data_IF_401502019751
#
_entry.id   IF_401502019751
#
_cell.length_a   1.000
_cell.length_b   1.000
_cell.length_c   1.000
_cell.angle_alpha   90.00
_cell.angle_beta   90.00
_cell.angle_gamma   90.00
#
_symmetry.space_group_name_H-M   'P 1'
#
loop_
_entity.id
_entity.type
_entity.pdbx_description
1 polymer ?
#
# COMPACT_ATOMS: atom_id res chain seq x y z
N UNK A 1 -19.98 -6.43 -1.19
CA UNK A 1 -20.47 -7.45 -1.49
C UNK A 1 -19.69 -8.58 -2.48
N UNK A 2 -18.66 -8.56 -3.11
CA UNK A 2 -17.82 -9.02 -4.09
C UNK A 2 -17.21 -9.54 -2.54
N UNK A 3 -16.73 -8.91 -1.46
CA UNK A 3 -15.65 -9.93 -0.35
C UNK A 3 -16.46 -10.35 0.30
N UNK A 4 -17.67 -10.78 0.42
CA UNK A 4 -18.57 -11.57 1.26
C UNK A 4 -18.83 -12.98 0.10
N UNK A 5 -18.89 -12.80 -0.74
CA UNK A 5 -18.67 -14.11 -1.68
C UNK A 5 -17.44 -14.62 -2.13
N UNK A 6 -16.30 -13.88 -2.12
CA UNK A 6 -15.52 -14.61 -2.03
C UNK A 6 -14.43 -15.51 -0.64
N UNK A 7 -15.22 -15.01 0.29
CA UNK A 7 -14.89 -15.78 1.86
C UNK A 7 -16.18 -16.80 2.01
N UNK A 8 -17.05 -16.86 1.54
CA UNK A 8 -18.32 -17.71 1.74
C UNK A 8 -17.92 -18.90 0.79
N UNK A 9 -17.36 -18.88 -0.52
CA UNK A 9 -16.97 -19.80 -1.93
C UNK A 9 -15.30 -20.72 -0.66
N UNK A 10 -14.91 -19.70 -0.19
CA UNK A 10 -13.35 -20.47 0.67
C UNK A 10 -13.81 -21.03 1.70
N UNK A 11 -15.15 -20.94 2.42
CA UNK A 11 -15.65 -21.50 3.70
C UNK A 11 -16.39 -22.82 3.07
N UNK A 12 -16.99 -22.46 1.89
CA UNK A 12 -17.78 -24.41 1.65
C UNK A 12 -16.55 -25.00 0.48
N UNK A 13 -15.72 -24.30 0.41
CA UNK A 13 -14.57 -25.56 -0.08
C UNK A 13 -13.65 -25.96 1.26
N UNK A 14 -13.51 -25.32 1.85
CA UNK A 14 -13.00 -26.39 3.36
C UNK A 14 -14.28 -27.32 3.71
N UNK A 15 -15.62 -26.78 3.91
CA UNK A 15 -16.36 -27.24 4.25
C UNK A 15 -16.71 -28.52 3.29
N UNK A 16 -16.91 -28.45 2.24
CA UNK A 16 -16.61 -29.88 0.93
C UNK A 16 -15.25 -31.06 1.11
N UNK A 17 -14.57 -30.37 1.60
CA UNK A 17 -12.92 -31.62 1.59
C UNK A 17 -13.23 -31.74 3.02
N UNK A 18 -14.27 -31.32 4.17
CA UNK A 18 -13.90 -31.72 5.72
C UNK A 18 -15.14 -32.68 5.28
N UNK A 19 -16.72 -32.46 4.64
CA UNK A 19 -16.98 -33.57 4.51
C UNK A 19 -16.96 -34.46 3.64
N UNK A 20 -16.22 -34.79 2.48
CA UNK A 20 -15.87 -35.22 1.62
C UNK A 20 -14.61 -36.77 2.61
N UNK A 21 -13.97 -36.00 3.22
CA UNK A 21 -13.24 -36.76 4.34
C UNK A 21 -13.82 -37.60 5.74
N UNK A 22 -14.65 -36.78 5.99
CA UNK A 22 -15.88 -37.50 7.09
C UNK A 22 -16.30 -38.50 6.15
N UNK A 23 -17.17 -38.86 4.97
CA UNK A 23 -17.61 -39.64 3.98
C UNK A 23 -16.63 -41.26 4.06
N UNK A 24 -15.47 -40.56 3.80
CA UNK A 24 -14.46 -41.61 3.22
C UNK A 24 -13.92 -42.61 4.23
N UNK A 25 -14.20 -41.96 5.80
CA UNK A 25 -14.01 -42.72 6.82
C UNK A 25 -14.85 -43.58 7.12
N UNK A 26 -16.17 -42.96 7.21
CA UNK A 26 -17.52 -44.04 7.86
C UNK A 26 -17.48 -45.83 7.11
N UNK A 27 -16.82 -45.11 5.63
CA UNK A 27 -17.17 -46.84 4.84
C UNK A 27 -16.35 -47.70 5.25
N UNK A 28 -15.34 -47.47 5.94
CA UNK A 28 -13.83 -48.43 6.13
C UNK A 28 -13.52 -48.83 7.23
N UNK A 29 -14.38 -48.55 8.02
CA UNK A 29 -14.26 -49.05 9.55
C UNK A 29 -15.51 -50.48 9.65
N UNK A 30 -16.28 -51.15 8.44
CA UNK A 30 -16.85 -52.12 8.32
C UNK A 30 -16.97 -53.44 8.59
N UNK A 31 -15.38 -53.52 7.49
CA UNK A 31 -14.70 -54.57 7.37
C UNK A 31 -13.52 -54.81 6.98
N UNK A 32 -12.90 -55.13 8.11
CA UNK A 32 -11.89 -55.95 7.93
C UNK A 32 -11.04 -56.71 9.12
N UNK A 33 -11.58 -58.25 9.61
CA UNK A 33 -10.43 -59.01 10.46
C UNK A 33 -9.71 -59.68 9.23
N UNK A 34 -8.44 -59.65 9.36
CA UNK A 34 -7.10 -60.94 8.97
C UNK A 34 -7.04 -59.88 7.43
N UNK A 35 -5.38 -59.70 7.35
CA UNK A 35 -4.49 -60.07 6.65
C UNK A 35 -3.49 -59.09 7.36
N UNK A 36 -2.43 -59.41 7.25
CA UNK A 36 -1.15 -58.38 7.84
C UNK A 36 -0.20 -58.13 6.05
N UNK A 37 -0.57 -59.22 5.17
CA UNK A 37 -0.25 -58.20 3.60
C UNK A 37 -1.02 -57.61 2.93
N UNK A 38 -2.05 -57.27 3.47
CA UNK A 38 -2.86 -56.72 2.65
C UNK A 38 -3.03 -55.06 3.11
N UNK A 39 -2.29 -55.05 4.74
CA UNK A 39 -2.60 -53.55 5.00
C UNK A 39 -1.60 -52.84 5.14
N UNK A 40 -0.20 -53.23 4.13
CA UNK A 40 0.61 -52.31 3.72
C UNK A 40 0.38 -51.85 2.44
N UNK A 41 -0.46 -52.97 1.80
CA UNK A 41 -0.89 -52.40 0.34
C UNK A 41 -2.23 -51.06 -0.04
N UNK A 42 -2.94 -51.62 1.19
CA UNK A 42 -3.88 -50.71 1.69
C UNK A 42 -3.45 -49.43 2.21
N UNK A 43 -3.01 -48.98 3.07
CA UNK A 43 -1.93 -48.04 3.14
C UNK A 43 -1.09 -47.25 2.55
N UNK A 44 -0.49 -47.91 1.45
CA UNK A 44 0.04 -47.38 0.62
C UNK A 44 -0.69 -46.86 -0.64
N UNK A 45 -1.52 -47.10 -1.08
CA UNK A 45 -3.09 -46.58 -1.74
C UNK A 45 -3.60 -45.46 -1.62
N UNK A 46 -4.33 -45.70 -0.03
CA UNK A 46 -5.07 -44.63 0.86
C UNK A 46 -3.69 -43.25 0.79
N UNK A 47 -2.55 -43.61 0.70
CA UNK A 47 -1.42 -42.28 0.76
C UNK A 47 -1.11 -41.76 -0.51
N UNK A 48 -1.41 -42.31 -1.60
CA UNK A 48 -0.86 -41.72 -2.66
C UNK A 48 -2.18 -41.21 -3.33
N UNK A 49 -3.49 -41.74 -3.03
CA UNK A 49 -4.84 -40.93 -3.09
C UNK A 49 -4.89 -39.39 -2.30
N UNK A 50 -4.49 -39.55 -1.17
CA UNK A 50 -4.48 -38.25 -0.61
C UNK A 50 -3.34 -37.09 -1.28
N UNK A 51 -2.15 -37.81 -1.26
CA UNK A 51 -0.98 -37.16 -2.12
C UNK A 51 -1.62 -36.68 -3.35
N UNK A 52 -2.69 -37.00 -4.03
CA UNK A 52 -3.09 -36.66 -5.37
C UNK A 52 -4.14 -35.77 -5.34
N UNK A 53 -4.69 -35.77 -4.14
CA UNK A 53 -5.75 -34.86 -4.04
C UNK A 53 -5.21 -33.78 -3.29
N UNK A 54 -4.23 -33.50 -2.61
CA UNK A 54 -3.72 -32.37 -1.91
C UNK A 54 -3.07 -31.58 -3.13
N UNK A 55 -2.21 -32.38 -3.72
CA UNK A 55 -1.90 -31.89 -5.13
C UNK A 55 -2.29 -30.67 -6.10
N UNK A 56 -3.83 -31.72 -6.10
CA UNK A 56 -4.81 -30.30 -7.19
C UNK A 56 -5.40 -29.47 -6.12
N UNK A 57 -4.60 -29.02 -4.46
CA UNK A 57 -5.31 -27.85 -4.35
C UNK A 57 -4.42 -26.50 -4.57
N UNK A 58 -5.48 -25.72 -4.54
CA UNK A 58 -4.22 -24.36 -5.28
C UNK A 58 -3.96 -23.73 -4.01
N UNK A 59 -4.04 -24.30 -2.97
CA UNK A 59 -3.68 -23.97 -1.28
C UNK A 59 -2.77 -24.06 -0.60
N UNK A 60 -1.48 -23.87 -0.06
CA UNK A 60 -0.55 -24.63 0.59
C UNK A 60 -1.15 -25.27 1.37
N UNK A 61 -0.92 -26.74 1.25
CA UNK A 61 -0.89 -27.87 2.19
C UNK A 61 -0.28 -28.69 2.59
N UNK A 62 0.31 -29.11 3.71
CA UNK A 62 0.56 -30.15 4.24
C UNK A 62 0.34 -31.29 5.41
N UNK A 63 0.68 -32.46 5.52
CA UNK A 63 0.11 -33.59 6.40
C UNK A 63 0.94 -34.34 6.79
N UNK A 64 0.87 -34.06 8.10
CA UNK A 64 1.96 -34.89 9.06
C UNK A 64 1.47 -36.11 9.83
N UNK A 65 1.86 -37.21 9.30
CA UNK A 65 1.50 -38.18 10.02
C UNK A 65 1.63 -38.66 11.54
N UNK A 66 1.10 -39.63 11.90
CA UNK A 66 1.31 -39.71 13.64
C UNK A 66 2.26 -39.99 14.09
N UNK A 67 3.93 -40.29 13.07
CA UNK A 67 5.23 -40.48 13.57
C UNK A 67 6.10 -38.99 13.24
N UNK A 68 5.59 -38.06 13.02
CA UNK A 68 5.95 -37.21 13.36
C UNK A 68 6.15 -36.67 11.78
N UNK A 69 6.25 -37.52 10.60
CA UNK A 69 6.75 -36.98 9.21
C UNK A 69 5.55 -36.41 8.39
N UNK A 70 6.17 -35.99 7.89
CA UNK A 70 5.53 -35.48 6.23
C UNK A 70 4.95 -36.32 5.29
N UNK A 71 3.81 -36.52 5.63
CA UNK A 71 2.93 -37.66 4.36
C UNK A 71 2.81 -37.12 3.10
N UNK A 72 2.57 -35.96 3.32
CA UNK A 72 2.14 -35.36 1.91
C UNK A 72 2.47 -33.47 1.99
N UNK A 73 2.70 -33.20 0.87
CA UNK A 73 2.95 -31.71 0.49
C UNK A 73 2.64 -31.88 -1.11
N UNK A 74 1.85 -30.43 -1.41
CA UNK A 74 2.08 -29.78 -2.80
C UNK A 74 3.03 -29.01 -2.96
N UNK A 75 2.66 -29.16 -4.22
CA UNK A 75 3.85 -27.99 -4.77
C UNK A 75 3.85 -26.45 -4.17
N UNK A 76 2.64 -25.95 -4.07
CA UNK A 76 2.11 -24.70 -3.09
C UNK A 76 2.96 -24.43 -2.05
N UNK A 77 2.84 -25.47 -1.39
CA UNK A 77 3.74 -25.37 -0.04
C UNK A 77 5.66 -25.40 0.29
N UNK A 78 5.49 -26.54 -0.75
CA UNK A 78 7.27 -26.25 -0.82
C UNK A 78 7.42 -25.18 -1.65
N UNK A 79 7.03 -24.06 -2.29
CA UNK A 79 7.58 -22.82 -2.79
C UNK A 79 7.69 -22.25 -1.50
N UNK A 80 7.19 -22.37 -0.27
CA UNK A 80 7.05 -21.62 1.21
C UNK A 80 8.02 -22.38 2.25
N UNK A 81 8.07 -23.22 1.82
CA UNK A 81 8.95 -24.57 2.95
C UNK A 81 9.95 -24.96 2.46
N UNK A 82 10.09 -24.80 0.99
CA UNK A 82 11.50 -25.40 0.76
C UNK A 82 11.14 -26.80 -0.05
N UNK A 83 12.01 -27.29 -0.60
CA UNK A 83 12.04 -29.08 -1.40
C UNK A 83 12.22 -30.04 -0.56
N UNK A 84 11.75 -31.28 -1.12
CA UNK A 84 11.78 -32.83 -0.62
C UNK A 84 11.05 -32.44 0.97
N UNK A 85 10.32 -31.97 1.11
CA UNK A 85 9.79 -32.52 2.86
C UNK A 85 8.99 -33.61 2.66
N UNK A 86 8.89 -34.38 1.59
CA UNK A 86 8.02 -35.72 2.16
C UNK A 86 9.24 -36.87 2.92
N UNK A 87 8.81 -37.14 4.21
CA UNK A 87 9.48 -38.31 5.01
C UNK A 87 10.23 -37.62 5.99
N UNK A 88 10.64 -35.98 6.17
CA UNK A 88 10.83 -35.27 7.00
C UNK A 88 10.18 -35.12 8.41
N UNK A 89 11.22 -35.11 9.56
CA UNK A 89 10.60 -34.83 10.89
C UNK A 89 9.30 -33.59 10.39
N UNK A 90 8.54 -33.38 11.09
CA UNK A 90 7.78 -31.48 10.86
C UNK A 90 8.54 -30.78 11.14
N UNK A 91 9.11 -30.75 12.45
CA UNK A 91 10.76 -29.90 12.91
C UNK A 91 11.03 -28.98 12.57
N UNK A 92 11.72 -30.26 11.44
CA UNK A 92 12.89 -29.93 10.37
C UNK A 92 12.17 -29.16 9.06
N UNK A 93 10.81 -29.49 8.88
CA UNK A 93 10.32 -28.79 7.57
C UNK A 93 9.93 -27.72 8.02
N UNK A 94 9.01 -27.14 9.20
CA UNK A 94 8.50 -26.03 9.70
C UNK A 94 9.33 -25.02 10.20
N UNK A 95 9.97 -25.38 11.43
CA UNK A 95 11.27 -24.43 11.81
C UNK A 95 10.82 -23.54 12.85
N UNK A 96 9.42 -23.13 12.53
CA UNK A 96 9.01 -22.13 13.26
C UNK A 96 8.33 -22.63 14.67
N UNK A 97 8.74 -21.64 15.90
CA UNK A 97 8.30 -22.39 17.33
C UNK A 97 6.77 -22.34 17.65
N UNK A 98 6.12 -21.52 16.74
CA UNK A 98 4.96 -20.87 17.07
C UNK A 98 3.84 -22.29 16.44
N UNK A 99 4.29 -22.51 15.03
CA UNK A 99 3.56 -23.69 14.62
C UNK A 99 4.03 -24.64 14.67
N UNK A 100 4.86 -25.33 15.73
CA UNK A 100 5.67 -26.50 15.97
C UNK A 100 4.74 -26.44 17.59
N UNK A 101 4.46 -25.48 17.71
CA UNK A 101 3.53 -25.69 19.21
C UNK A 101 2.13 -25.20 18.92
N UNK A 102 1.70 -25.37 18.07
CA UNK A 102 0.40 -25.49 17.47
C UNK A 102 0.19 -26.97 17.10
N UNK A 103 0.97 -27.08 16.34
CA UNK A 103 1.07 -28.53 15.84
C UNK A 103 0.80 -29.74 17.13
N UNK A 104 1.54 -29.36 18.59
CA UNK A 104 1.98 -30.21 19.24
C UNK A 104 0.57 -30.00 20.18
N UNK A 105 -0.34 -28.72 20.53
CA UNK A 105 -0.93 -28.73 20.98
C UNK A 105 -2.89 -29.53 20.07
N UNK A 106 -2.51 -29.24 18.71
CA UNK A 106 -3.50 -30.17 18.49
C UNK A 106 -3.58 -31.50 18.15
N UNK A 107 -2.38 -31.74 18.26
CA UNK A 107 -2.54 -33.46 18.53
C UNK A 107 -2.75 -34.15 19.85
N UNK A 108 -2.18 -33.17 20.77
CA UNK A 108 -2.91 -33.25 22.19
C UNK A 108 -4.28 -32.87 22.82
N UNK A 109 -4.82 -32.10 21.96
CA UNK A 109 -6.36 -31.58 22.55
C UNK A 109 -7.26 -32.13 21.35
N UNK A 110 -7.20 -32.48 20.27
CA UNK A 110 -8.22 -32.42 18.61
C UNK A 110 -8.18 -30.94 18.61
N UNK A 111 -8.03 -30.46 19.18
CA UNK A 111 -8.86 -29.15 18.80
C UNK A 111 -8.09 -28.39 17.66
N UNK A 112 -8.82 -27.70 16.92
CA UNK A 112 -7.30 -26.76 15.92
C UNK A 112 -7.43 -25.59 16.06
N UNK A 113 -5.97 -25.07 15.65
CA UNK A 113 -5.21 -24.03 15.80
C UNK A 113 -5.24 -23.50 15.10
N UNK A 114 -4.92 -22.09 15.42
CA UNK A 114 -4.44 -20.77 14.03
C UNK A 114 -3.42 -19.80 14.63
N UNK A 115 -2.32 -20.29 13.65
CA UNK A 115 -0.93 -19.31 14.25
C UNK A 115 -0.76 -18.71 13.11
N UNK A 116 0.93 -18.31 13.32
CA UNK A 116 1.43 -17.27 12.18
C UNK A 116 2.36 -17.72 11.62
N UNK A 117 3.12 -18.02 10.40
CA UNK A 117 4.19 -18.61 9.88
C UNK A 117 4.75 -17.21 9.20
N UNK A 118 5.58 -17.10 9.20
CA UNK A 118 7.31 -15.30 8.31
C UNK A 118 7.79 -16.26 7.67
N UNK A 119 7.86 -15.85 6.51
CA UNK A 119 8.68 -16.65 5.44
C UNK A 119 9.03 -15.58 4.90
N UNK A 120 10.04 -15.50 3.68
CA UNK A 120 10.95 -14.71 2.85
C UNK A 120 10.62 -15.64 1.26
N UNK A 121 10.17 -14.58 0.36
CA UNK A 121 10.18 -14.74 -1.13
C UNK A 121 10.77 -13.77 -1.81
N UNK A 122 12.33 -14.27 -1.99
CA UNK A 122 12.96 -13.29 -2.95
C UNK A 122 13.51 -12.24 -1.68
N UNK A 123 13.57 -10.71 -1.51
CA UNK A 123 13.64 -9.78 -0.80
C UNK A 123 12.71 -9.51 -0.17
N UNK A 124 11.62 -9.89 -0.61
CA UNK A 124 10.22 -9.70 0.20
C UNK A 124 9.74 -10.64 1.58
N UNK A 125 9.64 -10.02 2.85
CA UNK A 125 8.97 -10.40 3.95
C UNK A 125 7.75 -11.31 3.36
N UNK A 126 7.22 -12.35 3.57
CA UNK A 126 5.86 -12.69 3.25
C UNK A 126 5.01 -13.36 4.96
N UNK A 127 3.87 -13.19 5.42
CA UNK A 127 3.21 -13.61 6.50
C UNK A 127 2.16 -14.37 5.65
N UNK A 128 2.03 -15.62 6.55
CA UNK A 128 1.15 -16.16 6.28
C UNK A 128 0.26 -16.79 7.59
N UNK A 129 -1.04 -16.75 7.79
CA UNK A 129 -2.05 -17.69 8.48
C UNK A 129 -2.01 -18.40 8.37
N UNK A 130 -1.56 -19.81 9.54
CA UNK A 130 -1.17 -21.22 9.47
C UNK A 130 -2.61 -21.78 10.37
N UNK A 131 -3.38 -22.56 9.25
CA UNK A 131 -3.97 -23.26 10.55
C UNK A 131 -3.97 -24.35 10.51
N UNK A 132 -4.12 -25.07 11.35
CA UNK A 132 -3.66 -26.68 11.78
C UNK A 132 -4.43 -27.68 12.57
N UNK A 133 -5.13 -28.56 12.07
CA UNK A 133 -6.06 -29.26 12.00
C UNK A 133 -6.09 -30.79 12.55
N UNK A 134 -7.07 -31.57 12.89
CA UNK A 134 -6.70 -33.40 13.34
C UNK A 134 -7.72 -33.15 11.75
N UNK A 135 -6.98 -34.15 11.03
CA UNK A 135 -7.22 -34.84 9.77
C UNK A 135 -7.15 -36.69 9.37
N UNK A 136 -8.13 -37.46 10.26
CA UNK A 136 -7.88 -38.43 10.05
C UNK A 136 -6.94 -39.42 10.62
N UNK A 137 -6.39 -38.80 11.73
CA UNK A 137 -5.15 -39.28 12.72
C UNK A 137 -4.26 -38.25 12.41
N UNK A 138 -3.74 -37.98 10.80
CA UNK A 138 -3.00 -37.16 10.49
C UNK A 138 -2.99 -35.40 10.58
N UNK A 139 -2.02 -34.77 10.88
CA UNK A 139 -2.29 -33.13 11.16
C UNK A 139 -2.25 -32.38 9.98
N UNK A 140 -3.66 -31.93 9.40
CA UNK A 140 -3.05 -30.88 8.40
C UNK A 140 -2.85 -29.35 8.49
N UNK A 141 -1.93 -28.71 8.13
CA UNK A 141 -1.62 -27.68 7.71
C UNK A 141 -1.91 -27.14 6.84
N UNK A 142 -2.55 -25.68 6.89
CA UNK A 142 -2.68 -25.05 5.69
C UNK A 142 -2.59 -23.37 5.60
N UNK A 143 -1.86 -22.90 4.52
CA UNK A 143 -1.23 -21.87 4.81
C UNK A 143 -2.17 -21.21 4.10
N UNK A 144 -2.42 -19.46 4.56
CA UNK A 144 -3.17 -18.48 3.88
C UNK A 144 -2.30 -17.21 3.82
N UNK A 145 -1.77 -17.00 2.63
CA UNK A 145 -1.11 -15.42 2.50
C UNK A 145 -1.88 -14.38 3.12
N UNK A 146 -1.41 -13.37 4.34
CA UNK A 146 -2.03 -12.83 4.71
C UNK A 146 -0.73 -11.78 4.40
N UNK A 147 -0.18 -11.56 3.52
CA UNK A 147 1.06 -10.21 3.55
C UNK A 147 0.71 -9.09 2.99
N UNK A 148 -0.16 -8.82 1.64
CA UNK A 148 -0.87 -8.22 1.47
C UNK A 148 -1.92 -7.02 2.61
N UNK A 149 -2.71 -8.38 2.94
CA UNK A 149 -3.87 -7.66 4.03
C UNK A 149 -3.12 -7.23 5.26
N UNK A 150 -1.81 -7.50 5.75
CA UNK A 150 -1.37 -7.03 6.96
C UNK A 150 -0.58 -5.75 6.76
N UNK A 151 -0.01 -6.24 5.24
CA UNK A 151 0.99 -4.75 4.87
C UNK A 151 -0.51 -2.96 4.76
N UNK A 152 -1.11 -3.47 4.43
CA UNK A 152 -2.75 -2.78 4.57
C UNK A 152 -3.14 -2.39 5.73
N UNK A 153 -3.46 -3.13 6.34
CA UNK A 153 -3.72 -2.89 8.25
C UNK A 153 -2.37 -2.13 9.29
N UNK A 154 -1.51 -2.76 8.58
CA UNK A 154 -0.24 -1.99 9.44
C UNK A 154 -0.30 -0.37 8.63
N UNK A 155 -0.46 0.09 7.11
CA UNK A 155 -0.53 0.94 6.88
C UNK A 155 -1.26 2.00 7.35
N UNK A 156 -2.60 1.63 7.54
CA UNK A 156 -3.67 2.04 8.60
C UNK A 156 -3.08 2.25 9.70
N UNK A 157 -2.50 2.05 10.90
CA UNK A 157 -2.06 2.00 11.79
C UNK A 157 -1.16 3.19 11.75
N UNK A 158 -0.50 2.78 11.05
CA UNK A 158 0.74 4.01 10.42
C UNK A 158 0.01 5.14 10.45
N UNK A 159 -0.68 5.28 9.29
CA UNK A 159 -1.39 6.48 8.80
C UNK A 159 -2.18 7.21 10.14
N UNK A 160 -2.90 6.68 11.17
CA UNK A 160 -3.45 7.70 12.24
C UNK A 160 -2.70 7.53 13.54
N UNK A 161 -1.09 7.16 13.64
CA UNK A 161 -0.45 7.58 14.64
C UNK A 161 0.33 8.33 13.70
N UNK A 162 0.61 8.77 12.57
CA UNK A 162 1.24 10.00 11.84
C UNK A 162 0.32 11.37 12.03
N UNK A 163 -1.36 10.77 11.61
CA UNK A 163 -2.08 11.91 11.46
C UNK A 163 -2.59 12.45 13.44
N UNK A 164 -2.26 11.89 14.20
CA UNK A 164 -2.12 12.17 15.81
C UNK A 164 -1.06 12.71 16.02
N UNK A 165 -0.03 12.42 15.51
CA UNK A 165 1.25 13.51 15.44
C UNK A 165 1.32 14.65 14.87
N UNK A 166 1.09 14.45 13.99
CA UNK A 166 0.83 15.85 13.07
C UNK A 166 0.21 17.09 13.63
N UNK A 167 -1.29 16.50 14.01
CA UNK A 167 -2.14 17.52 15.01
C UNK A 167 -1.65 17.55 16.15
N UNK A 168 -1.02 17.04 16.93
CA UNK A 168 -0.74 17.22 18.20
C UNK A 168 0.42 18.50 18.52
N UNK A 169 1.54 18.37 17.69
CA UNK A 169 2.41 19.64 17.90
C UNK A 169 2.05 20.85 17.69
N UNK A 170 1.14 21.10 16.70
CA UNK A 170 0.77 22.27 16.26
C UNK A 170 -0.21 23.05 17.59
N UNK A 171 -0.83 22.02 18.04
CA UNK A 171 -1.97 22.22 19.16
C UNK A 171 -1.55 22.34 20.31
N UNK A 172 -0.22 21.92 20.41
CA UNK A 172 0.76 21.54 21.90
C UNK A 172 1.40 23.04 22.14
N UNK A 173 2.05 23.60 20.70
CA UNK A 173 2.42 25.11 20.29
C UNK A 173 1.42 25.99 20.77
N UNK A 174 0.12 26.08 19.74
CA UNK A 174 -0.98 27.00 20.14
C UNK A 174 -0.97 27.06 21.68
N UNK A 175 -1.58 26.01 22.44
CA UNK A 175 -1.49 25.78 23.58
C UNK A 175 -0.58 27.10 25.04
N UNK A 176 0.67 26.48 24.54
CA UNK A 176 2.03 27.52 25.01
C UNK A 176 2.46 28.82 24.83
N UNK A 177 1.77 28.92 23.33
CA UNK A 177 1.85 30.52 22.66
C UNK A 177 0.54 31.28 23.97
N UNK A 178 -0.62 30.38 23.86
CA UNK A 178 -1.84 31.06 24.55
C UNK A 178 -0.98 31.38 26.04
N UNK A 179 -0.70 30.50 26.61
CA UNK A 179 -0.17 30.37 28.12
C UNK A 179 0.94 31.99 28.47
N UNK A 180 1.70 31.95 27.22
CA UNK A 180 2.47 33.21 27.27
C UNK A 180 2.12 34.25 27.32
N UNK A 181 0.81 35.01 25.99
CA UNK A 181 0.35 35.94 26.09
C UNK A 181 -0.75 35.85 27.51
N UNK A 182 -1.02 35.00 27.98
CA UNK A 182 -1.94 34.97 29.44
C UNK A 182 -0.90 35.78 30.11
N UNK A 183 0.27 35.41 30.54
CA UNK A 183 1.60 35.31 31.18
C UNK A 183 2.33 36.20 30.83
N UNK A 184 3.59 35.99 30.78
CA UNK A 184 4.76 36.60 30.95
C UNK A 184 4.91 37.80 29.71
N UNK A 185 3.98 37.33 28.03
CA UNK A 185 3.69 38.49 27.31
C UNK A 185 2.50 39.21 27.48
N UNK A 186 2.08 38.93 28.11
CA UNK A 186 0.68 40.14 28.41
C UNK A 186 0.72 41.52 28.21
N UNK A 187 1.63 42.27 28.46
CA UNK A 187 1.80 43.33 28.76
C UNK A 187 2.87 44.03 27.17
N UNK A 188 3.50 42.77 26.81
CA UNK A 188 4.45 42.99 25.68
C UNK A 188 3.75 43.44 24.18
N UNK A 189 3.40 44.26 23.65
CA UNK A 189 2.93 44.30 22.49
C UNK A 189 3.01 43.27 21.10
N UNK A 190 4.36 43.85 21.47
CA UNK A 190 5.39 43.44 20.42
C UNK A 190 5.34 41.48 20.44
N UNK A 191 5.69 41.34 21.21
CA UNK A 191 5.68 39.74 21.36
C UNK A 191 4.21 39.45 21.30
N UNK A 192 3.28 39.82 21.40
CA UNK A 192 2.31 39.55 21.13
C UNK A 192 1.44 39.61 19.42
N UNK A 193 1.85 40.31 18.89
CA UNK A 193 1.66 40.17 17.53
C UNK A 193 2.65 39.52 16.85
N UNK A 194 3.77 39.01 17.17
CA UNK A 194 4.72 37.72 16.92
C UNK A 194 4.02 36.35 16.96
N UNK A 195 3.54 36.35 18.69
CA UNK A 195 2.59 35.05 18.86
C UNK A 195 1.55 34.78 17.89
N UNK A 196 0.65 36.10 17.54
CA UNK A 196 -0.42 35.83 16.86
C UNK A 196 -0.30 35.65 15.66
N UNK A 197 0.91 35.91 14.76
CA UNK A 197 1.14 35.50 13.70
C UNK A 197 1.72 34.18 13.64
N UNK A 198 2.34 33.73 14.26
CA UNK A 198 3.00 31.99 14.47
C UNK A 198 1.69 31.37 14.53
N UNK A 199 0.77 31.97 15.57
CA UNK A 199 -0.56 31.31 15.85
C UNK A 199 -1.29 30.61 14.68
N UNK A 200 -1.62 32.15 14.05
CA UNK A 200 -2.32 32.06 12.71
C UNK A 200 -1.58 31.10 11.56
N UNK A 201 -0.14 30.96 11.32
CA UNK A 201 0.62 29.82 10.63
C UNK A 201 0.12 28.07 10.87
N UNK A 202 0.24 28.28 12.32
CA UNK A 202 -0.21 27.15 12.50
C UNK A 202 -1.54 26.49 12.51
N UNK A 203 -2.38 27.48 12.59
CA UNK A 203 -3.90 26.46 12.80
C UNK A 203 -4.34 26.97 11.41
N UNK A 204 -3.64 27.79 9.83
CA UNK A 204 -3.72 27.48 8.49
C UNK A 204 -3.12 26.23 8.39
N UNK A 205 -1.75 25.90 8.76
CA UNK A 205 -1.00 24.73 8.47
C UNK A 205 -2.33 23.42 9.05
N UNK A 206 -2.86 23.74 10.26
CA UNK A 206 -3.81 22.28 10.69
C UNK A 206 -4.85 22.10 9.49
N UNK A 207 -5.78 23.45 8.91
CA UNK A 207 -6.53 23.57 8.04
C UNK A 207 -6.32 22.43 6.87
N UNK A 208 -5.03 22.90 6.38
CA UNK A 208 -4.29 22.33 5.23
C UNK A 208 -4.03 20.89 5.29
N UNK A 209 -3.89 20.64 6.58
CA UNK A 209 -3.40 18.98 6.94
C UNK A 209 -5.01 18.47 6.83
N UNK A 210 -5.89 18.97 7.95
CA UNK A 210 -7.52 18.34 7.45
C UNK A 210 -7.92 18.36 6.34
N UNK A 211 -8.40 19.16 5.67
CA UNK A 211 -8.41 19.47 3.82
C UNK A 211 -7.73 17.98 2.92
N UNK A 212 -6.46 18.43 3.37
CA UNK A 212 -5.69 17.17 2.62
C UNK A 212 -5.73 15.63 2.80
N UNK A 213 -6.07 15.20 4.08
CA UNK A 213 -6.95 14.19 5.03
C UNK A 213 -8.23 13.81 4.50
N UNK A 214 -9.09 14.53 4.09
CA UNK A 214 -10.28 14.88 3.55
C UNK A 214 -10.48 14.24 2.15
N UNK A 215 -9.50 14.72 1.46
CA UNK A 215 -9.23 15.03 0.10
C UNK A 215 -8.74 13.32 -0.10
N UNK A 216 -7.34 13.12 0.34
CA UNK A 216 -7.00 11.82 0.21
C UNK A 216 -8.49 10.43 0.28
N UNK A 217 -8.72 10.62 1.31
CA UNK A 217 -9.61 9.62 1.90
C UNK A 217 -11.50 9.62 0.54
N UNK A 218 -11.36 10.65 -0.01
CA UNK A 218 -12.16 10.61 -1.17
C UNK A 218 -11.91 10.32 -2.14
N UNK A 219 -10.42 10.49 -2.63
CA UNK A 219 -9.75 9.74 -4.29
C UNK A 219 -9.11 8.18 -3.62
N UNK A 220 -9.84 7.88 -2.60
CA UNK A 220 -8.99 6.08 -2.16
C UNK A 220 -10.45 5.43 -2.07
N UNK A 221 -11.40 6.14 -1.77
CA UNK A 221 -12.87 5.69 -2.02
C UNK A 221 -13.05 5.57 -3.52
N UNK A 222 -12.93 6.55 -3.97
CA UNK A 222 -12.68 6.67 -5.59
C UNK A 222 -12.31 6.10 -6.86
N UNK A 223 -10.84 6.13 -6.24
CA UNK A 223 -10.44 5.47 -7.27
C UNK A 223 -10.05 4.10 -8.17
N UNK A 224 -11.52 3.29 -8.18
CA UNK A 224 -11.69 2.37 -9.00
C UNK A 224 -12.49 2.96 -9.68
N UNK A 225 -13.11 4.04 -9.97
CA UNK A 225 -14.51 4.75 -10.69
C UNK A 225 -13.21 6.16 -11.65
N UNK A 226 -13.17 5.63 -12.86
CA UNK A 226 -12.12 6.75 -13.96
C UNK A 226 -13.23 8.03 -13.82
N UNK A 227 -12.73 9.03 -14.03
CA UNK A 227 -13.73 9.86 -14.35
C UNK A 227 -13.44 10.14 -15.96
N UNK A 228 -14.54 10.87 -16.31
CA UNK A 228 -14.84 10.71 -17.78
C UNK A 228 -15.33 11.88 -18.43
N UNK A 229 -15.36 13.33 -17.47
CA UNK A 229 -15.39 14.71 -18.06
C UNK A 229 -14.51 15.12 -18.99
N UNK A 230 -14.48 15.90 -19.77
CA UNK A 230 -13.95 16.44 -21.12
C UNK A 230 -12.69 17.05 -20.12
N UNK A 231 -11.58 17.70 -20.01
CA UNK A 231 -10.71 18.82 -19.13
C UNK A 231 -9.81 19.23 -20.09
N UNK A 232 -9.79 20.12 -20.16
CA UNK A 232 -8.59 20.95 -21.11
C UNK A 232 -7.50 21.24 -20.04
N UNK A 233 -6.37 20.45 -20.72
CA UNK A 233 -5.35 20.73 -19.27
C UNK A 233 -4.01 22.17 -19.95
N UNK A 234 -4.23 22.83 -20.42
CA UNK A 234 -3.66 24.04 -21.16
C UNK A 234 -4.68 25.45 -20.48
N UNK A 235 -5.88 25.00 -20.17
CA UNK A 235 -7.01 26.13 -19.37
C UNK A 235 -6.64 25.90 -17.58
N UNK A 236 -6.07 24.79 -17.78
CA UNK A 236 -6.21 24.12 -15.75
C UNK A 236 -5.04 24.87 -15.39
N UNK A 237 -3.74 24.53 -16.39
CA UNK A 237 -2.47 24.57 -15.63
C UNK A 237 -2.55 26.07 -16.19
N UNK A 238 -2.93 27.30 -16.41
CA UNK A 238 -2.60 28.51 -16.91
C UNK A 238 -3.62 29.00 -15.63
N UNK A 239 -5.03 28.62 -15.22
CA UNK A 239 -5.45 28.91 -14.18
C UNK A 239 -5.08 28.27 -12.98
N UNK A 240 -4.16 27.19 -12.61
CA UNK A 240 -3.46 26.86 -11.33
C UNK A 240 -2.22 27.93 -11.76
N UNK A 241 -1.37 28.37 -12.17
CA UNK A 241 -0.36 28.92 -12.38
C UNK A 241 -0.45 30.52 -11.91
N UNK A 242 -2.20 31.11 -12.83
CA UNK A 242 -2.31 32.25 -12.03
C UNK A 242 -2.45 32.36 -10.35
N UNK A 243 -3.20 31.18 -9.96
CA UNK A 243 -3.48 31.11 -8.56
C UNK A 243 -2.43 30.72 -7.69
N UNK A 244 -1.36 31.02 -8.25
CA UNK A 244 -0.02 30.70 -6.94
C UNK A 244 1.05 31.74 -7.42
N UNK A 245 0.54 32.70 -8.07
CA UNK A 245 1.10 33.77 -9.03
C UNK A 245 1.84 35.01 -7.35
N UNK A 246 0.83 34.79 -6.30
CA UNK A 246 1.38 35.56 -5.61
C UNK A 246 2.63 34.84 -4.49
N UNK A 247 2.49 33.67 -5.05
CA UNK A 247 3.40 32.83 -3.74
C UNK A 247 4.39 32.64 -4.27
N UNK A 248 4.60 32.45 -5.88
CA UNK A 248 5.90 32.53 -6.30
C UNK A 248 6.56 33.85 -6.35
N UNK A 249 6.01 34.78 -6.40
CA UNK A 249 6.19 36.12 -6.25
C UNK A 249 7.16 36.61 -4.68
N UNK A 250 6.17 35.89 -3.96
CA UNK A 250 6.92 36.00 -2.22
C UNK A 250 7.99 35.03 -2.56
N UNK A 251 8.04 33.97 -3.18
CA UNK A 251 9.52 33.07 -3.02
C UNK A 251 10.76 33.29 -3.96
N UNK A 252 10.30 34.54 -4.75
CA UNK A 252 10.96 35.21 -5.94
C UNK A 252 11.25 34.26 -7.18
N UNK A 253 10.59 33.17 -7.73
CA UNK A 253 10.70 32.26 -8.72
C UNK A 253 10.21 32.81 -9.34
N UNK A 254 10.30 32.46 -10.69
CA UNK A 254 9.47 32.93 -11.78
C UNK A 254 8.71 31.51 -12.47
N UNK A 255 7.72 31.69 -12.70
CA UNK A 255 6.80 29.98 -13.03
C UNK A 255 6.57 30.75 -14.51
N UNK A 256 6.46 29.39 -14.96
CA UNK A 256 6.77 29.66 -16.55
C UNK A 256 5.67 28.53 -17.24
N UNK A 257 4.75 28.48 -18.32
CA UNK A 257 4.07 27.54 -18.89
C UNK A 257 4.23 27.95 -20.47
N UNK A 258 4.55 26.45 -20.93
CA UNK A 258 5.48 26.38 -22.33
C UNK A 258 4.21 25.47 -22.46
N UNK A 259 3.57 25.15 -23.94
CA UNK A 259 2.60 24.61 -24.50
C UNK A 259 2.37 25.38 -25.72
N UNK A 260 3.06 24.06 -26.70
CA UNK A 260 3.26 23.94 -27.88
C UNK A 260 1.66 22.71 -29.01
N UNK A 261 1.21 23.22 -29.80
CA UNK A 261 -0.11 22.79 -29.97
C UNK A 261 -0.98 23.15 -30.19
N UNK A 262 -2.39 22.47 -30.38
CA UNK A 262 -3.70 22.60 -30.02
C UNK A 262 -4.34 21.66 -28.71
N UNK A 263 -5.06 22.18 -28.38
CA UNK A 263 -5.94 21.90 -27.05
C UNK A 263 -5.48 20.47 -26.89
N UNK A 264 -5.62 20.44 -25.32
CA UNK A 264 -5.07 18.97 -24.89
C UNK A 264 -6.17 18.56 -23.86
N UNK A 265 -7.30 17.85 -24.71
CA UNK A 265 -8.43 17.22 -23.89
C UNK A 265 -8.21 15.96 -23.11
N UNK A 266 -8.22 16.06 -22.20
CA UNK A 266 -8.31 14.45 -21.27
C UNK A 266 -9.35 14.27 -20.79
N UNK A 267 -9.77 12.84 -20.82
CA UNK A 267 -10.65 12.67 -19.90
C UNK A 267 -10.44 12.39 -18.00
N UNK A 268 -10.90 13.53 -17.93
CA UNK A 268 -10.94 13.67 -15.80
C UNK A 268 -11.09 14.72 -15.00
N UNK A 269 -11.42 14.90 -13.72
CA UNK A 269 -11.71 15.30 -12.79
C UNK A 269 -11.51 16.67 -12.69
N UNK A 270 -11.81 18.15 -13.25
CA UNK A 270 -11.20 19.53 -13.08
C UNK A 270 -10.61 19.74 -11.91
N UNK A 271 -11.79 18.99 -10.93
CA UNK A 271 -11.33 19.81 -9.43
C UNK A 271 -10.00 18.89 -9.20
N UNK A 272 -9.95 17.41 -9.20
CA UNK A 272 -8.98 16.46 -9.02
C UNK A 272 -7.29 16.66 -9.62
N UNK A 273 -7.78 17.25 -11.00
CA UNK A 273 -6.64 17.44 -11.93
C UNK A 273 -5.66 18.78 -11.55
N UNK A 274 -6.53 20.02 -10.99
CA UNK A 274 -6.34 21.07 -10.50
C UNK A 274 -5.40 21.17 -9.16
N UNK A 275 -5.82 20.21 -8.22
CA UNK A 275 -5.53 19.58 -7.07
C UNK A 275 -3.71 18.83 -7.27
N UNK A 276 -3.49 17.84 -8.44
CA UNK A 276 -2.56 17.64 -8.93
C UNK A 276 -1.77 18.64 -9.18
N UNK A 277 -2.36 19.33 -10.17
CA UNK A 277 -0.62 20.79 -10.74
C UNK A 277 -0.93 21.38 -9.84
N UNK A 278 -1.54 21.98 -8.75
CA UNK A 278 -1.20 22.89 -7.26
C UNK A 278 -0.42 22.50 -6.60
N UNK A 279 -0.15 20.68 -6.24
CA UNK A 279 0.28 20.45 -5.42
C UNK A 279 1.79 20.08 -6.23
N UNK A 280 1.65 20.05 -7.50
CA UNK A 280 2.96 19.72 -7.81
C UNK A 280 4.10 21.12 -8.18
N UNK A 281 3.32 22.19 -8.61
CA UNK A 281 3.41 23.39 -9.03
C UNK A 281 4.31 24.14 -7.36
N UNK A 282 3.35 24.13 -6.15
CA UNK A 282 3.72 24.73 -5.25
C UNK A 282 4.91 23.62 -4.72
N UNK A 283 5.10 22.71 -4.84
CA UNK A 283 6.09 21.67 -4.20
C UNK A 283 7.69 22.75 -5.16
N UNK A 284 6.83 22.87 -6.59
CA UNK A 284 8.11 23.36 -7.60
C UNK A 284 8.51 24.75 -6.69
N UNK A 285 7.69 25.49 -6.86
CA UNK A 285 8.37 26.86 -5.87
C UNK A 285 8.67 26.70 -4.87
N UNK A 286 8.63 25.65 -3.70
CA UNK A 286 9.20 26.07 -2.52
C UNK A 286 10.53 25.21 -2.04
N UNK A 287 10.94 24.17 -3.33
CA UNK A 287 12.20 23.37 -3.17
C UNK A 287 13.00 23.88 -4.19
N UNK A 288 12.00 24.71 -5.48
CA UNK A 288 13.18 25.29 -6.42
C UNK A 288 13.62 26.85 -6.42
N UNK A 289 13.21 26.89 -5.22
CA UNK A 289 13.43 28.47 -4.11
C UNK A 289 14.75 29.19 -5.30
N UNK A 290 15.66 27.96 -4.50
CA UNK A 290 17.12 28.62 -4.89
C UNK A 290 17.35 28.84 -6.06
N UNK A 291 17.21 28.20 -7.16
CA UNK A 291 16.76 28.08 -8.74
C UNK A 291 16.32 29.17 -8.96
N UNK A 292 15.63 29.77 -8.68
CA UNK A 292 14.41 30.73 -9.06
C UNK A 292 13.64 30.81 -10.47
N UNK A 293 13.78 29.37 -10.61
CA UNK A 293 12.78 28.92 -11.54
C UNK A 293 12.18 27.48 -12.01
N UNK A 294 10.83 27.81 -12.46
CA UNK A 294 9.37 26.31 -12.77
C UNK A 294 9.46 26.52 -13.88
N UNK A 295 9.38 25.40 -14.58
CA UNK A 295 9.07 25.36 -15.72
C UNK A 295 7.84 24.66 -16.00
N UNK A 296 6.67 24.32 -16.60
CA UNK A 296 5.66 23.66 -16.54
C UNK A 296 5.54 23.83 -18.20
N UNK A 297 5.56 22.37 -18.42
CA UNK A 297 5.68 22.19 -19.99
C UNK A 297 4.40 21.16 -20.31
N UNK A 298 3.56 21.50 -21.33
CA UNK A 298 2.76 20.95 -21.52
C UNK A 298 3.14 20.21 -23.07
N UNK A 299 3.10 19.32 -23.09
CA UNK A 299 3.82 18.63 -24.45
C UNK A 299 2.50 17.94 -25.32
N UNK A 300 2.59 17.63 -26.54
CA UNK A 300 1.55 16.89 -27.57
C UNK A 300 1.46 15.41 -26.82
N UNK A 301 0.01 14.85 -27.48
CA UNK A 301 0.07 13.03 -26.86
C UNK A 301 0.84 12.48 -27.97
N UNK A 302 1.19 11.44 -27.38
CA UNK A 302 2.65 10.64 -27.89
C UNK A 302 2.27 9.43 -27.10
N UNK A 303 2.31 8.07 -28.15
CA UNK A 303 2.23 6.67 -27.90
C UNK A 303 3.28 6.54 -26.52
N UNK A 304 2.42 5.98 -24.96
CA UNK A 304 2.73 5.92 -23.90
C UNK A 304 3.44 4.26 -23.50
N UNK A 305 4.42 3.42 -23.44
CA UNK A 305 4.37 1.98 -23.66
C UNK A 305 3.87 1.65 -22.47
N UNK A 306 3.85 1.84 -21.17
CA UNK A 306 3.09 1.44 -20.15
C UNK A 306 1.83 1.67 -20.18
N UNK A 307 1.08 2.88 -20.83
CA UNK A 307 -0.21 2.99 -21.08
C UNK A 307 -0.81 2.28 -22.03
N UNK A 308 -0.08 1.73 -22.69
CA UNK A 308 -1.01 1.19 -24.20
C UNK A 308 -1.54 2.19 -24.78
N UNK A 309 -1.29 3.51 -25.02
CA UNK A 309 -2.36 4.36 -25.80
C UNK A 309 -1.38 5.62 -25.71
N UNK A 310 -2.30 6.87 -26.14
CA UNK A 310 -2.36 7.95 -26.16
C UNK A 310 -2.19 8.84 -25.26
N UNK A 311 -0.93 9.13 -24.37
CA UNK A 311 -0.90 10.43 -23.01
C UNK A 311 -0.81 11.57 -24.01
N UNK A 312 -1.34 12.89 -23.04
CA UNK A 312 -0.55 14.39 -22.63
C UNK A 312 0.31 13.95 -21.83
N UNK A 313 1.89 14.18 -21.99
CA UNK A 313 2.38 14.41 -20.96
C UNK A 313 2.69 15.96 -20.47
N UNK A 314 2.58 16.38 -19.04
CA UNK A 314 2.90 17.22 -18.61
C UNK A 314 4.09 17.33 -17.61
N UNK A 315 5.05 18.51 -17.80
CA UNK A 315 6.16 18.32 -16.60
C UNK A 315 6.54 19.41 -16.00
N UNK A 316 6.28 19.45 -15.32
CA UNK A 316 6.57 20.47 -14.04
C UNK A 316 8.53 20.16 -13.67
N UNK A 317 8.99 21.11 -14.00
CA UNK A 317 10.83 20.99 -13.97
C UNK A 317 11.14 22.25 -12.80
N UNK A 318 11.63 22.32 -11.44
CA UNK A 318 12.49 22.98 -11.03
C UNK A 318 13.87 23.00 -10.83
N UNK A 319 15.23 23.86 -10.85
CA UNK A 319 16.55 23.44 -11.11
C UNK A 319 16.62 23.97 -9.82
N UNK A 320 15.91 23.62 -8.28
CA UNK A 320 16.41 23.91 -6.95
C UNK A 320 17.29 22.41 -6.23
N UNK A 321 17.69 22.36 -5.09
CA UNK A 321 18.70 21.60 -4.43
C UNK A 321 18.29 19.61 -5.24
N UNK A 322 17.25 19.53 -6.29
CA UNK A 322 17.72 18.23 -6.39
C UNK A 322 16.95 17.21 -4.99
N UNK A 323 16.69 16.10 -5.16
CA UNK A 323 16.84 15.20 -4.43
C UNK A 323 17.37 13.64 -4.56
N UNK A 324 18.43 13.38 -3.44
CA UNK A 324 19.09 11.93 -3.46
C UNK A 324 18.29 10.86 -3.65
N UNK A 325 18.64 9.74 -5.01
CA UNK A 325 18.25 9.08 -5.47
C UNK A 325 17.12 7.78 -4.40
N UNK A 326 17.89 7.77 -3.19
CA UNK A 326 17.13 6.75 -2.27
C UNK A 326 16.20 7.52 -1.63
N UNK A 327 15.64 8.58 -1.69
CA UNK A 327 14.37 9.22 -1.49
C UNK A 327 13.24 8.91 -2.00
N UNK A 328 13.61 8.94 -3.53
CA UNK A 328 12.51 9.24 -4.96
C UNK A 328 11.65 7.99 -4.68
N UNK A 329 12.25 6.99 -4.18
CA UNK A 329 10.78 5.72 -4.41
C UNK A 329 9.52 6.09 -3.36
N UNK A 330 10.17 7.24 -2.23
CA UNK A 330 9.44 6.84 -1.14
C UNK A 330 8.56 8.34 -1.04
N UNK A 331 9.06 9.50 -1.77
CA UNK A 331 8.13 10.36 -2.08
C UNK A 331 6.51 10.50 -2.24
N UNK A 332 5.87 9.54 -2.16
CA UNK A 332 4.28 9.06 -2.92
C UNK A 332 3.90 8.33 -1.47
N UNK A 333 4.69 8.41 -0.40
CA UNK A 333 4.24 7.30 0.86
C UNK A 333 3.58 8.48 1.54
N UNK A 334 2.33 8.40 2.19
CA UNK A 334 2.17 9.01 2.87
C UNK A 334 2.86 9.95 4.78
N UNK A 335 2.86 11.16 4.59
CA UNK A 335 3.62 11.65 5.45
C UNK A 335 4.98 12.04 5.34
N UNK A 336 5.53 11.08 4.28
CA UNK A 336 7.21 11.03 3.98
C UNK A 336 7.63 12.54 3.36
N UNK A 337 9.03 12.82 4.27
CA UNK A 337 9.49 13.97 4.34
C UNK A 337 11.21 13.79 3.89
N UNK A 338 11.47 13.96 3.34
CA UNK A 338 13.14 14.03 3.18
C UNK A 338 13.86 14.95 3.91
N UNK A 339 13.60 15.60 4.48
CA UNK A 339 14.23 16.78 5.73
C UNK A 339 12.77 17.07 6.61
N UNK A 340 12.97 16.72 7.69
CA UNK A 340 11.75 17.14 8.57
C UNK A 340 12.03 18.60 9.07
N UNK A 341 12.94 19.10 9.34
CA UNK A 341 12.97 20.28 9.69
C UNK A 341 12.61 21.46 8.92
N UNK A 342 13.60 21.35 8.14
CA UNK A 342 13.33 22.24 6.68
C UNK A 342 12.15 22.01 5.63
N UNK A 343 11.62 21.25 6.09
CA UNK A 343 9.86 20.93 5.55
C UNK A 343 9.07 21.78 6.11
N UNK A 344 8.98 21.60 7.89
CA UNK A 344 8.15 22.05 8.52
C UNK A 344 7.87 23.46 8.57
N UNK A 345 9.31 24.26 8.65
CA UNK A 345 9.59 25.76 8.81
C UNK A 345 8.86 26.08 7.27
N UNK A 346 8.57 25.49 5.68
CA UNK A 346 7.88 25.73 4.82
C UNK A 346 6.68 25.02 4.23
N UNK A 347 5.94 24.27 5.91
CA UNK A 347 4.73 24.61 6.16
C UNK A 347 4.25 22.75 5.43
N UNK A 348 4.97 21.82 4.86
CA UNK A 348 4.30 20.96 3.89
C UNK A 348 3.62 19.79 4.91
N UNK A 349 2.60 18.82 4.63
CA UNK A 349 2.32 18.14 5.12
C UNK A 349 2.63 16.73 4.95
N UNK A 350 3.50 16.66 4.29
CA UNK A 350 3.64 15.35 3.62
C UNK A 350 2.84 14.23 2.99
N UNK A 351 1.71 14.75 3.08
CA UNK A 351 0.34 14.25 2.23
C UNK A 351 -0.04 14.53 0.61
N UNK A 352 0.75 15.72 0.41
CA UNK A 352 0.56 16.30 -1.12
C UNK A 352 0.95 15.53 -2.39
N UNK A 353 2.16 14.86 -2.65
CA UNK A 353 2.52 13.98 -2.84
C UNK A 353 1.86 12.13 -3.76
N UNK A 354 1.57 12.18 -2.15
CA UNK A 354 0.44 10.68 -1.85
C UNK A 354 -1.09 11.10 -2.33
N UNK A 355 -1.49 12.19 -2.55
CA UNK A 355 -2.54 12.88 -3.06
C UNK A 355 -2.53 12.55 -4.83
N UNK A 356 -1.41 13.45 -4.81
CA UNK A 356 -1.18 13.04 -6.64
C UNK A 356 -1.32 11.80 -7.21
N UNK A 357 -0.37 10.84 -6.96
CA UNK A 357 -0.37 9.71 -6.64
C UNK A 357 -1.51 8.79 -6.97
N UNK A 358 -2.61 9.11 -5.81
CA UNK A 358 -3.86 8.69 -5.97
C UNK A 358 -4.56 8.89 -7.11
N UNK A 359 -4.74 10.35 -7.06
CA UNK A 359 -5.93 11.10 -8.33
C UNK A 359 -5.31 10.42 -9.80
N UNK A 360 -3.95 10.64 -9.86
CA UNK A 360 -3.24 9.93 -11.10
C UNK A 360 -3.74 8.96 -11.52
N UNK A 361 -3.57 7.61 -10.58
CA UNK A 361 -3.43 6.33 -10.90
C UNK A 361 -5.59 6.13 -10.81
N UNK A 362 -6.58 6.98 -10.24
CA UNK A 362 -8.04 7.28 -10.66
C UNK A 362 -7.90 7.61 -12.32
N UNK A 363 -6.94 8.35 -12.37
CA UNK A 363 -7.29 9.12 -13.99
C UNK A 363 -6.86 7.74 -14.93
N UNK A 364 -6.11 6.63 -14.26
CA UNK A 364 -5.24 5.89 -15.41
C UNK A 364 -3.93 6.16 -15.87
N UNK A 365 -3.51 7.23 -15.34
CA UNK A 365 -2.36 7.99 -15.82
C UNK A 365 -1.06 7.59 -15.25
N UNK A 366 -0.04 8.42 -15.17
CA UNK A 366 1.38 7.57 -14.52
C UNK A 366 2.13 9.13 -14.12
N UNK A 367 2.64 8.99 -12.97
CA UNK A 367 3.31 10.00 -12.40
C UNK A 367 4.59 9.37 -12.26
N UNK A 368 6.17 10.22 -12.90
CA UNK A 368 7.12 9.85 -12.61
C UNK A 368 7.97 10.92 -11.99
N UNK A 369 8.83 10.53 -11.08
CA UNK A 369 10.04 11.59 -10.34
C UNK A 369 11.32 11.59 -11.31
N UNK A 370 12.11 12.46 -11.44
CA UNK A 370 13.57 12.48 -11.83
C UNK A 370 14.05 13.36 -10.99
N UNK A 371 15.27 13.23 -10.12
CA UNK A 371 15.94 14.43 -9.57
C UNK A 371 17.51 13.94 -9.62
N UNK A 372 18.15 14.97 -9.49
CA UNK A 372 19.66 14.66 -9.04
C UNK A 372 20.03 15.59 -8.00
N UNK A 373 20.92 15.71 -7.10
CA UNK A 373 21.07 16.70 -6.14
C UNK A 373 21.99 17.62 -6.40
N UNK A 374 21.60 18.76 -6.34
CA UNK A 374 22.10 20.20 -6.62
C UNK A 374 21.92 20.93 -7.97
N UNK A 375 21.05 19.67 -9.00
CA UNK A 375 20.76 20.14 -10.54
C UNK A 375 18.76 20.53 -10.28
N UNK A 376 17.99 19.63 -9.61
CA UNK A 376 16.95 20.14 -9.34
C UNK A 376 16.34 19.09 -9.76
N UNK A 377 14.61 19.03 -9.46
CA UNK A 377 13.68 18.08 -9.75
C UNK A 377 12.77 18.22 -11.19
N UNK A 378 12.41 16.53 -11.69
CA UNK A 378 11.23 16.98 -12.75
C UNK A 378 10.81 15.86 -12.22
N UNK A 379 9.17 16.48 -12.32
CA UNK A 379 7.73 15.35 -12.34
C UNK A 379 7.02 15.20 -13.73
N UNK A 380 7.30 14.26 -14.01
CA UNK A 380 6.02 13.43 -15.33
C UNK A 380 4.95 13.55 -14.74
N UNK A 381 4.24 13.93 -15.30
CA UNK A 381 2.44 13.07 -15.47
C UNK A 381 2.19 12.81 -16.66
N UNK A 382 1.68 11.71 -16.74
CA UNK A 382 1.20 11.02 -18.55
C UNK A 382 -0.23 10.94 -18.48
N UNK A 383 -1.15 11.54 -18.79
CA UNK A 383 -2.35 11.11 -18.88
C UNK A 383 -3.38 11.14 -20.02
N UNK A 384 -3.50 9.51 -20.42
CA UNK A 384 -4.60 8.80 -21.26
C UNK A 384 -5.62 9.55 -21.83
N UNK A 385 -5.58 10.37 -23.14
CA UNK A 385 -6.34 11.25 -24.05
C UNK A 385 -7.55 10.47 -24.29
N UNK A 386 -7.51 9.20 -24.37
CA UNK A 386 -9.05 8.06 -24.94
C UNK A 386 -9.13 7.09 -23.55
N UNK A 387 -10.42 7.34 -23.76
CA UNK A 387 -11.37 5.86 -22.84
C UNK A 387 -10.41 4.74 -23.57
N UNK A 388 -9.71 3.74 -22.78
CA UNK A 388 -9.71 2.37 -22.98
C UNK A 388 -10.71 1.57 -23.63
N UNK A 389 -10.71 1.25 -24.38
CA UNK A 389 -11.85 0.24 -25.61
C UNK A 389 -11.96 -0.53 -24.41
#
# INVERSE_FOLDING_TARGET
MVVFRLTMVRLACLSIVLLLFLRFNSETLRDSCYDSGNFAKETRVTTERIATVIGALPIPVILIGPDDRVRAANDAVTAILGPNLFGKHYMTAVRQPAVIAAIAETRASGTARVTRFTGRDGAKDTTYRVAVAVAGGDIALTFEDQTAAEAAGQMRRDFVANVSHELRTPLTALLGFIETLKGAARDDARARDRFLDIMENEANRMTRLVDDLLSLSRVEEDERVRPLARTDLGLLLSSVIKGLEPQAQAAKVLVTLEQDGPEKVVPGDVGQLAQVFTNLVENAIKYGASGGQVIVALKPPEMHARLRGEAVHVIIADTGAGIAAHHIPRLTERFYRVDNHRSREVGGTGLGLAIVKHIINRHRGRLVVESVEGEGTQVSVFLPTATPS
#
